data_IF_736233967251
#
_entry.id   IF_736233967251
#
_cell.length_a   1.000
_cell.length_b   1.000
_cell.length_c   1.000
_cell.angle_alpha   90.00
_cell.angle_beta   90.00
_cell.angle_gamma   90.00
#
_symmetry.space_group_name_H-M   'P 1'
#
loop_
_entity.id
_entity.type
_entity.pdbx_description
1 polymer ?
#
# COMPACT_ATOMS: atom_id res chain seq x y z
N UNK A 1 18.02 3.43 6.99
CA UNK A 1 17.39 3.91 7.07
C UNK A 1 16.15 4.39 6.25
N UNK A 2 14.94 3.59 6.44
CA UNK A 2 13.63 4.12 5.64
C UNK A 2 13.23 5.60 5.89
N UNK A 3 13.25 6.11 4.17
CA UNK A 3 12.57 7.36 4.44
C UNK A 3 11.51 7.94 4.54
N UNK A 4 10.60 6.91 5.12
CA UNK A 4 9.23 6.78 4.99
C UNK A 4 8.62 7.09 6.39
N UNK A 5 8.50 8.52 6.70
CA UNK A 5 8.32 8.74 8.31
C UNK A 5 6.63 8.49 8.28
N UNK A 6 6.31 8.13 8.96
CA UNK A 6 4.81 7.64 9.53
C UNK A 6 3.88 9.09 10.09
N UNK A 7 2.83 9.57 10.10
CA UNK A 7 2.41 10.64 11.30
C UNK A 7 2.88 10.10 12.52
N UNK A 8 2.08 8.74 13.00
CA UNK A 8 2.17 8.29 14.15
C UNK A 8 2.96 7.06 14.18
N UNK A 9 4.61 7.09 14.57
CA UNK A 9 5.64 6.31 14.08
C UNK A 9 5.13 4.82 14.63
N UNK A 10 4.55 4.63 15.38
CA UNK A 10 4.17 3.51 16.56
C UNK A 10 3.25 2.54 15.80
N UNK A 11 2.55 2.99 15.08
CA UNK A 11 1.65 2.43 13.99
C UNK A 11 2.12 1.54 12.68
N UNK A 12 3.46 1.60 12.97
CA UNK A 12 4.09 0.69 11.71
C UNK A 12 3.99 -0.49 11.56
N UNK A 13 4.08 -1.33 12.64
CA UNK A 13 3.09 -2.60 12.54
C UNK A 13 1.68 -2.88 11.89
N UNK A 14 1.19 -1.88 12.59
CA UNK A 14 -0.43 -1.56 12.20
C UNK A 14 -0.70 -1.24 10.71
N UNK A 15 0.51 -0.53 9.96
CA UNK A 15 0.07 -0.14 8.77
C UNK A 15 0.41 -1.19 7.64
N UNK A 16 1.69 -1.94 8.19
CA UNK A 16 2.20 -3.14 7.24
C UNK A 16 0.99 -4.19 7.81
N UNK A 17 0.81 -4.64 8.30
CA UNK A 17 -0.73 -5.49 8.53
C UNK A 17 -1.51 -4.86 7.54
N UNK A 18 -2.06 -3.41 8.05
CA UNK A 18 -2.93 -2.93 6.38
C UNK A 18 -2.93 -3.01 5.52
N UNK A 19 -2.21 -2.77 5.06
CA UNK A 19 -1.42 -3.15 3.61
C UNK A 19 -1.25 -4.26 2.93
N UNK A 20 -0.87 -5.17 3.91
CA UNK A 20 -1.39 -6.64 3.47
C UNK A 20 -2.69 -7.17 2.99
N UNK A 21 -3.23 -6.66 4.22
CA UNK A 21 -4.83 -6.74 4.22
C UNK A 21 -5.24 -5.97 2.74
N UNK A 22 -5.39 -4.81 2.28
CA UNK A 22 -5.74 -4.08 1.20
C UNK A 22 -5.22 -4.71 -0.23
N UNK A 23 -4.32 -5.28 0.16
CA UNK A 23 -3.41 -5.68 -0.74
C UNK A 23 -3.82 -7.05 -1.17
N UNK A 24 -4.70 -8.22 -0.50
CA UNK A 24 -4.93 -9.13 -0.78
C UNK A 24 -3.57 -9.96 -0.26
N UNK A 25 -2.55 -9.84 0.18
CA UNK A 25 -1.49 -10.47 0.48
C UNK A 25 -1.37 -10.74 1.97
N UNK A 26 -0.49 -12.02 2.27
CA UNK A 26 -0.12 -12.09 3.64
C UNK A 26 1.10 -11.65 4.04
N UNK A 27 2.07 -11.39 2.90
CA UNK A 27 3.33 -10.42 3.12
C UNK A 27 2.70 -8.99 2.68
N UNK A 28 3.25 -8.05 3.64
CA UNK A 28 3.26 -6.70 3.30
C UNK A 28 4.18 -6.44 1.92
N UNK A 29 4.85 -6.93 1.51
CA UNK A 29 6.20 -6.52 1.10
C UNK A 29 5.92 -7.09 -0.69
N UNK A 30 4.79 -7.89 -1.09
CA UNK A 30 4.32 -8.78 -1.93
C UNK A 30 3.49 -7.99 -2.66
N UNK A 31 2.87 -6.97 -2.04
CA UNK A 31 1.25 -6.49 -2.20
C UNK A 31 1.82 -5.81 -3.62
N UNK A 32 2.84 -4.90 -3.93
CA UNK A 32 3.34 -4.34 -4.94
C UNK A 32 3.32 -5.30 -6.35
N UNK A 33 4.24 -6.22 -6.04
CA UNK A 33 3.84 -7.39 -6.99
C UNK A 33 2.37 -8.03 -7.60
N UNK A 34 1.94 -8.62 -6.75
CA UNK A 34 0.36 -8.85 -7.29
C UNK A 34 -0.12 -8.00 -7.56
N UNK A 35 -0.19 -6.41 -7.57
CA UNK A 35 -1.28 -5.46 -7.70
C UNK A 35 -0.77 -4.97 -9.38
N UNK A 36 0.86 -5.05 -9.20
CA UNK A 36 1.23 -5.07 -10.81
C UNK A 36 0.85 -6.31 -11.84
N UNK A 37 1.18 -7.27 -11.12
CA UNK A 37 0.44 -8.54 -12.38
C UNK A 37 -1.09 -8.05 -12.36
N UNK A 38 -1.89 -7.82 -11.21
CA UNK A 38 -3.59 -8.09 -11.33
C UNK A 38 -3.74 -6.65 -12.70
N UNK A 39 -2.86 -5.63 -12.94
CA UNK A 39 -2.93 -4.38 -13.92
C UNK A 39 -2.13 -4.76 -14.80
N UNK A 40 -0.86 -5.93 -14.95
CA UNK A 40 0.06 -6.05 -16.19
C UNK A 40 0.46 -4.93 -16.72
N UNK A 41 1.06 -4.77 -15.60
CA UNK A 41 2.37 -3.85 -15.37
C UNK A 41 3.87 -5.01 -15.06
N UNK A 42 4.56 -4.59 -15.89
CA UNK A 42 5.94 -5.55 -15.46
C UNK A 42 6.73 -4.96 -14.76
N UNK A 43 6.23 -4.80 -13.17
CA UNK A 43 7.12 -4.63 -12.23
C UNK A 43 7.76 -6.11 -11.62
N UNK A 44 9.21 -5.87 -11.90
CA UNK A 44 9.90 -7.20 -11.44
C UNK A 44 10.94 -7.04 -10.19
N UNK A 45 11.28 -8.39 -9.31
CA UNK A 45 12.49 -7.96 -8.43
C UNK A 45 14.01 -7.97 -9.44
N UNK A 46 13.93 -6.38 -8.54
CA UNK A 46 15.49 -5.93 -8.68
C UNK A 46 15.37 -4.31 -9.83
N UNK A 47 15.70 -4.98 -10.90
CA UNK A 47 15.63 -3.30 -12.04
C UNK A 47 14.46 -3.27 -12.56
N UNK A 48 14.15 -1.91 -12.66
CA UNK A 48 12.75 -1.52 -12.83
C UNK A 48 12.84 -0.71 -13.97
N UNK A 49 14.14 -0.03 -14.41
CA UNK A 49 14.64 0.87 -14.96
C UNK A 49 13.45 1.51 -16.17
N UNK A 50 13.06 0.64 -17.12
CA UNK A 50 11.96 0.97 -18.19
C UNK A 50 10.84 1.14 -17.75
N UNK A 51 10.72 0.82 -16.29
CA UNK A 51 9.04 0.96 -15.75
C UNK A 51 8.97 2.54 -16.02
N UNK A 52 7.38 2.88 -16.26
CA UNK A 52 7.17 4.68 -16.70
C UNK A 52 6.46 5.07 -15.72
N UNK A 53 6.78 6.21 -14.70
CA UNK A 53 6.71 6.78 -13.58
C UNK A 53 4.94 6.24 -13.42
N UNK A 54 4.32 6.96 -14.32
CA UNK A 54 2.90 6.08 -14.57
C UNK A 54 2.53 4.82 -14.12
N UNK A 55 3.24 3.88 -14.97
CA UNK A 55 3.09 2.63 -14.41
C UNK A 55 3.52 2.37 -12.57
N UNK A 56 4.52 2.89 -12.26
CA UNK A 56 4.96 3.01 -11.36
C UNK A 56 3.73 3.41 -9.98
N UNK A 57 3.23 4.97 -10.68
CA UNK A 57 2.43 5.60 -10.07
C UNK A 57 0.77 4.31 -9.80
N UNK A 58 0.41 3.51 -10.99
CA UNK A 58 -0.73 3.17 -10.97
C UNK A 58 -0.50 1.96 -9.77
N UNK A 59 0.64 1.23 -9.91
CA UNK A 59 1.02 0.40 -8.47
C UNK A 59 0.85 1.37 -6.99
N UNK A 60 1.95 2.33 -6.67
CA UNK A 60 2.24 2.46 -5.59
C UNK A 60 0.62 3.48 -5.15
N UNK A 61 -0.34 4.19 -6.22
CA UNK A 61 -1.40 4.50 -5.94
C UNK A 61 -2.99 3.73 -5.58
N UNK A 62 -2.83 2.57 -6.15
CA UNK A 62 -3.99 1.22 -5.59
C UNK A 62 -3.37 0.98 -4.09
N UNK A 63 -2.22 0.77 -4.07
CA UNK A 63 -2.19 0.80 -2.57
C UNK A 63 -2.54 1.44 -1.90
N UNK A 64 -1.94 2.56 -2.09
CA UNK A 64 -1.94 4.06 -1.18
C UNK A 64 -3.29 4.81 -1.14
N UNK A 65 -3.77 4.69 -1.79
CA UNK A 65 -5.41 4.91 -1.81
C UNK A 65 -6.28 4.00 -1.07
N UNK A 66 -6.36 2.88 -1.27
CA UNK A 66 -7.03 1.70 -0.77
C UNK A 66 -6.72 2.07 0.56
N UNK A 67 -5.24 2.37 1.44
CA UNK A 67 -4.87 2.21 2.52
C UNK A 67 -5.65 3.19 3.04
N UNK A 68 -5.85 4.45 2.54
CA UNK A 68 -6.04 6.01 3.06
C UNK A 68 -7.51 5.39 2.98
N UNK A 69 -8.22 5.21 2.16
CA UNK A 69 -9.47 5.05 2.08
C UNK A 69 -10.47 3.94 3.09
N UNK A 70 -9.37 2.97 3.69
CA UNK A 70 -9.92 1.96 4.68
C UNK A 70 -9.45 2.79 5.91
N UNK A 71 -9.03 3.23 6.09
CA UNK A 71 -7.60 4.52 7.11
C UNK A 71 -9.32 5.19 7.69
N UNK A 72 -9.61 5.85 6.70
CA UNK A 72 -10.80 6.62 6.42
C UNK A 72 -11.92 6.27 6.94
N UNK A 73 -12.57 5.06 6.68
CA UNK A 73 -13.71 4.32 7.14
C UNK A 73 -13.63 3.85 8.36
N UNK A 74 -12.38 3.50 9.41
CA UNK A 74 -12.37 2.97 10.22
C UNK A 74 -12.60 4.10 11.48
N UNK A 75 -11.74 5.16 11.10
CA UNK A 75 -11.76 6.61 11.96
C UNK A 75 -13.73 7.19 11.65
N UNK A 76 -14.05 7.21 10.89
CA UNK A 76 -14.92 7.36 10.51
C UNK A 76 -16.31 6.24 11.49
N UNK A 77 -16.22 5.21 11.55
CA UNK A 77 -16.74 4.40 12.77
C UNK A 77 -16.73 4.82 13.97
N UNK A 78 -15.46 4.74 14.37
CA UNK A 78 -15.05 5.28 15.84
C UNK A 78 -15.47 6.83 16.27
N UNK A 79 -15.82 7.26 15.30
CA UNK A 79 -16.05 8.73 15.32
C UNK A 79 -17.67 8.01 16.16
N UNK A 80 -18.53 7.58 15.15
CA UNK A 80 -19.94 7.61 15.13
C UNK A 80 -20.19 6.23 16.07
N UNK A 81 -19.29 5.55 16.74
CA UNK A 81 -19.27 5.13 18.15
C UNK A 81 -19.56 5.44 19.50
N UNK A 82 -19.01 7.15 19.50
CA UNK A 82 -18.84 7.91 20.46
C UNK A 82 -20.45 8.32 20.58
#
# INVERSE_FOLDING_TARGET
MSRRKLLVPESRAAMDQLKAKVSGTLDPQEAKYEIAKEQGIPLQKGYNGKLTSEQAGKVGGRIGGNMVKELVRMAQENLNKK
#
